data_IF_799416233198
#
_entry.id   IF_799416233198
#
_cell.length_a   1.000
_cell.length_b   1.000
_cell.length_c   1.000
_cell.angle_alpha   90.00
_cell.angle_beta   90.00
_cell.angle_gamma   90.00
#
_symmetry.space_group_name_H-M   'P 1'
#
loop_
_entity.id
_entity.type
_entity.pdbx_description
1 polymer ?
#
# COMPACT_ATOMS: atom_id res chain seq x y z
N UNK A 1 20.12 -18.39 -15.43
CA UNK A 1 20.08 -18.88 -13.89
C UNK A 1 19.25 -16.99 -13.70
N UNK A 2 18.36 -16.44 -13.52
CA UNK A 2 17.73 -15.03 -13.77
C UNK A 2 16.23 -15.40 -12.80
N UNK A 3 16.07 -15.84 -12.23
CA UNK A 3 14.73 -16.10 -11.50
C UNK A 3 13.86 -16.19 -10.43
N UNK A 4 15.20 -15.79 -9.66
CA UNK A 4 15.34 -15.57 -7.85
C UNK A 4 15.45 -14.75 -7.20
N UNK A 5 16.17 -13.62 -7.65
CA UNK A 5 16.17 -12.22 -7.57
C UNK A 5 15.29 -11.78 -7.47
N UNK A 6 14.19 -11.62 -8.62
CA UNK A 6 13.00 -10.93 -8.92
C UNK A 6 12.15 -10.75 -8.25
N UNK A 7 11.96 -12.22 -7.94
CA UNK A 7 11.02 -12.57 -6.59
C UNK A 7 11.31 -12.50 -5.23
N UNK A 8 12.71 -12.36 -4.75
CA UNK A 8 13.15 -11.70 -3.60
C UNK A 8 13.02 -10.34 -3.44
N UNK A 9 13.65 -9.65 -4.45
CA UNK A 9 13.41 -8.48 -4.43
C UNK A 9 11.47 -7.80 -4.42
N UNK A 10 10.50 -8.36 -4.27
CA UNK A 10 9.02 -7.87 -5.21
C UNK A 10 8.40 -8.81 -3.34
N UNK A 11 9.13 -9.69 -3.25
CA UNK A 11 8.40 -10.20 -1.52
C UNK A 11 7.99 -9.69 -0.71
N UNK A 12 8.97 -8.36 -0.05
CA UNK A 12 8.56 -7.64 0.79
C UNK A 12 7.02 -6.91 0.56
N UNK A 13 6.76 -6.36 -1.08
CA UNK A 13 5.79 -6.02 -1.02
C UNK A 13 4.47 -7.04 -1.53
N UNK A 14 4.94 -7.79 -2.46
CA UNK A 14 3.91 -9.18 -2.07
C UNK A 14 3.02 -9.31 -1.14
N UNK A 15 3.98 -9.96 0.11
CA UNK A 15 3.62 -9.69 1.80
C UNK A 15 3.16 -8.49 2.39
N UNK A 16 3.11 -7.57 2.12
CA UNK A 16 2.44 -6.65 2.69
C UNK A 16 1.47 -6.38 2.34
N UNK A 17 1.32 -6.56 0.92
CA UNK A 17 -0.05 -6.38 0.26
C UNK A 17 -1.06 -7.09 0.25
N UNK A 18 -0.16 -8.93 0.53
CA UNK A 18 -0.78 -9.64 1.33
C UNK A 18 -1.68 -9.81 2.37
N UNK A 19 -0.86 -9.46 3.49
CA UNK A 19 -1.53 -8.57 5.27
C UNK A 19 -2.11 -7.46 5.55
N UNK A 20 -2.65 -6.65 4.28
CA UNK A 20 -3.28 -5.45 3.65
C UNK A 20 -4.59 -6.23 3.50
N UNK A 21 -4.88 -7.12 2.20
CA UNK A 21 -5.77 -7.60 1.98
C UNK A 21 -6.16 -8.74 3.02
N UNK A 22 -5.63 -9.33 3.70
CA UNK A 22 -5.94 -10.30 4.79
C UNK A 22 -6.41 -8.84 6.04
N UNK A 23 -6.25 -8.25 6.19
CA UNK A 23 -6.75 -7.38 7.05
C UNK A 23 -7.92 -6.91 6.38
N UNK A 24 -8.17 -6.15 5.35
CA UNK A 24 -9.50 -5.95 4.27
C UNK A 24 -10.62 -6.91 3.91
N UNK A 25 -10.01 -8.41 4.16
CA UNK A 25 -11.29 -9.11 4.63
C UNK A 25 -11.64 -9.30 5.56
N UNK A 26 -10.95 -9.18 6.94
CA UNK A 26 -11.50 -8.88 8.45
C UNK A 26 -12.20 -7.48 8.60
N UNK A 27 -12.04 -6.10 7.59
CA UNK A 27 -12.31 -5.25 8.04
C UNK A 27 -13.32 -4.71 7.29
N UNK A 28 -13.77 -5.55 6.15
CA UNK A 28 -15.36 -5.53 5.75
C UNK A 28 -16.77 -5.09 6.61
N UNK A 29 -16.58 -5.04 7.92
CA UNK A 29 -17.30 -4.78 8.62
C UNK A 29 -17.52 -2.99 9.13
N UNK A 30 -16.45 -2.46 8.41
CA UNK A 30 -16.75 -0.72 8.82
C UNK A 30 -15.60 -0.31 7.11
N UNK A 31 -16.18 0.70 6.41
CA UNK A 31 -15.72 1.25 5.53
C UNK A 31 -14.56 2.34 6.00
N UNK A 32 -13.49 1.70 6.34
CA UNK A 32 -12.79 2.66 7.52
C UNK A 32 -11.77 3.73 5.91
N UNK A 33 -11.07 4.78 6.28
CA UNK A 33 -10.54 5.57 5.35
C UNK A 33 -9.08 4.74 5.01
N UNK A 34 -8.09 4.10 5.16
CA UNK A 34 -7.15 3.23 5.11
C UNK A 34 -7.73 2.21 4.43
N UNK A 35 -8.43 1.84 4.08
CA UNK A 35 -9.00 0.68 3.23
C UNK A 35 -8.48 1.30 2.04
N UNK A 36 -9.23 2.22 1.89
CA UNK A 36 -8.94 3.24 0.77
C UNK A 36 -7.46 3.67 -0.14
N UNK A 37 -6.98 4.04 0.51
CA UNK A 37 -5.35 4.60 0.45
C UNK A 37 -4.49 2.99 0.20
N UNK A 38 -4.91 2.30 0.84
CA UNK A 38 -4.57 0.39 -0.10
C UNK A 38 -5.01 -0.08 -1.26
N UNK A 39 -6.08 0.45 -1.69
CA UNK A 39 -6.43 0.44 -3.09
C UNK A 39 -5.54 1.55 -3.95
N UNK A 40 -5.51 2.69 -3.14
CA UNK A 40 -4.50 3.86 -4.23
C UNK A 40 -3.31 2.68 -4.26
N UNK A 41 -2.31 2.71 -2.94
CA UNK A 41 -1.23 2.35 -3.20
C UNK A 41 -0.82 1.34 -4.40
N UNK A 42 -2.25 0.12 -4.32
CA UNK A 42 -2.27 -0.81 -5.18
C UNK A 42 -2.49 -0.32 -6.68
N UNK A 43 -3.01 0.59 -6.88
CA UNK A 43 -3.27 1.29 -8.54
C UNK A 43 -1.96 1.95 -8.62
N UNK A 44 -1.10 2.34 -7.83
CA UNK A 44 0.11 3.65 -8.09
C UNK A 44 0.98 2.47 -8.46
N UNK A 45 1.17 1.07 -8.04
CA UNK A 45 2.24 0.04 -8.24
C UNK A 45 1.91 -0.62 -9.40
N UNK A 46 0.59 -0.86 -9.54
CA UNK A 46 0.37 -1.23 -11.12
C UNK A 46 0.84 -0.55 -12.20
N UNK A 47 0.10 1.06 -12.08
CA UNK A 47 0.70 1.50 -13.01
C UNK A 47 2.37 2.30 -13.51
N UNK A 48 3.42 2.07 -12.20
CA UNK A 48 4.49 1.98 -11.98
C UNK A 48 5.13 0.46 -12.68
N UNK A 49 4.31 -0.53 -12.31
CA UNK A 49 4.83 -1.54 -13.62
C UNK A 49 4.26 -1.93 -14.49
N UNK A 50 3.20 -0.97 -14.78
CA UNK A 50 3.11 -0.98 -16.46
C UNK A 50 3.68 0.20 -17.17
N UNK A 51 4.76 1.08 -16.47
CA UNK A 51 5.74 1.47 -16.98
C UNK A 51 5.08 3.02 -17.52
N UNK A 52 3.73 3.09 -17.39
CA UNK A 52 2.51 4.45 -17.20
C UNK A 52 3.21 5.60 -16.24
N UNK A 53 3.97 5.38 -15.19
CA UNK A 53 4.69 6.61 -14.48
C UNK A 53 6.15 6.43 -14.18
N UNK A 54 7.08 7.69 -13.80
CA UNK A 54 8.39 7.39 -13.56
C UNK A 54 8.54 6.38 -12.29
N UNK A 55 9.54 6.03 -11.77
CA UNK A 55 10.19 5.98 -11.30
C UNK A 55 10.53 6.95 -9.82
N UNK A 56 10.40 8.20 -10.21
CA UNK A 56 10.45 9.84 -9.69
C UNK A 56 9.09 9.66 -8.98
N UNK A 57 7.74 9.54 -9.96
CA UNK A 57 6.61 9.77 -9.96
C UNK A 57 5.48 8.81 -8.85
N UNK A 58 5.77 7.60 -8.81
CA UNK A 58 5.75 6.92 -8.16
C UNK A 58 6.51 6.87 -6.63
N UNK A 59 7.67 7.41 -6.36
CA UNK A 59 8.38 7.56 -5.24
C UNK A 59 7.40 8.62 -4.72
N UNK A 60 7.35 9.95 -5.01
CA UNK A 60 6.62 11.09 -4.31
C UNK A 60 5.14 10.84 -4.41
N UNK A 61 4.20 10.01 -5.08
CA UNK A 61 2.99 9.36 -4.74
C UNK A 61 2.73 8.30 -3.74
N UNK A 62 3.79 7.47 -3.98
CA UNK A 62 4.19 6.95 -2.51
C UNK A 62 4.07 7.33 -1.65
N UNK A 63 5.03 8.07 -1.46
CA UNK A 63 5.41 9.11 0.02
C UNK A 63 4.07 9.61 0.28
N UNK A 64 3.34 10.39 -0.22
CA UNK A 64 1.96 11.40 0.30
C UNK A 64 1.09 10.64 0.36
N UNK A 65 0.74 9.08 0.16
CA UNK A 65 -0.43 8.24 0.25
C UNK A 65 0.37 7.56 1.74
N UNK A 66 1.47 7.73 1.59
CA UNK A 66 2.13 6.24 3.47
C UNK A 66 1.74 7.95 4.15
N UNK A 67 1.88 9.28 3.99
CA UNK A 67 2.08 10.28 5.57
C UNK A 67 0.19 10.13 5.33
N UNK A 68 0.34 10.08 4.19
CA UNK A 68 -2.06 10.12 4.88
C UNK A 68 -2.36 8.93 5.32
N UNK A 69 -1.79 7.85 5.47
CA UNK A 69 -2.18 6.88 6.17
C UNK A 69 -1.30 6.82 7.40
N UNK A 70 -0.24 7.26 7.65
CA UNK A 70 0.13 7.57 9.20
C UNK A 70 -0.64 8.65 10.17
N UNK A 71 -1.37 9.88 9.43
CA UNK A 71 -1.98 10.82 9.96
C UNK A 71 -3.99 9.83 10.48
N UNK A 72 -4.04 9.05 9.30
CA UNK A 72 -5.27 8.84 9.66
C UNK A 72 -5.31 7.70 11.26
N UNK A 73 -3.86 6.96 11.13
CA UNK A 73 -3.89 5.80 12.23
C UNK A 73 -3.58 6.85 13.58
N UNK A 74 -2.58 7.94 13.46
CA UNK A 74 -3.03 8.83 14.66
C UNK A 74 -4.39 8.96 15.09
N UNK A 75 -4.98 9.52 14.30
CA UNK A 75 -6.05 10.16 14.72
C UNK A 75 -7.66 8.90 15.02
N UNK A 76 -6.99 7.92 14.81
CA UNK A 76 -7.78 6.59 15.36
C UNK A 76 -7.47 5.93 16.76
N UNK A 77 -5.99 6.42 16.80
CA UNK A 77 -5.39 5.71 18.42
C UNK A 77 -5.63 7.22 18.81
N UNK A 78 -5.68 8.28 18.84
CA UNK A 78 -6.21 9.47 19.64
C UNK A 78 -7.89 9.59 20.01
N UNK A 79 -8.61 8.80 18.97
CA UNK A 79 -10.45 8.95 19.08
C UNK A 79 -10.39 7.93 20.00
N UNK A 80 -9.58 6.76 20.17
CA UNK A 80 -9.49 5.62 21.34
C UNK A 80 -9.37 5.42 22.50
N UNK A 81 -8.82 6.30 22.80
CA UNK A 81 -7.68 6.98 24.10
C UNK A 81 -9.08 7.90 24.99
#
# INVERSE_FOLDING_TARGET
>A
MALIVDDILLAPIKFSVWIAKKLSESAEKEMTDDSRIYEDLLDLQMRHELEEISDEEYDKQETMLMEKLEEIRKYKEEDQS
#
